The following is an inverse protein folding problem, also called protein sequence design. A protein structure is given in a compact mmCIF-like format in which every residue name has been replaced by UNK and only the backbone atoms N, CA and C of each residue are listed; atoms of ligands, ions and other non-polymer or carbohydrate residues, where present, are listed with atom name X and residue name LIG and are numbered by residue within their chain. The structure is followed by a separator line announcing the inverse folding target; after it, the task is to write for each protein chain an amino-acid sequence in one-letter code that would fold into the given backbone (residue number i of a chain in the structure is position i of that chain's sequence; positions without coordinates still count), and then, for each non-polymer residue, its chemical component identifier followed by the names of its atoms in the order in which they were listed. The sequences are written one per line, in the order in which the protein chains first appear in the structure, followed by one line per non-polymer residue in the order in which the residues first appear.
data_IF_218265766735
#
_entry.id   IF_218265766735
#
_cell.length_a   1.000
_cell.length_b   1.000
_cell.length_c   1.000
_cell.angle_alpha   90.00
_cell.angle_beta   90.00
_cell.angle_gamma   90.00
#
_symmetry.space_group_name_H-M   'P 1'
#
loop_
_entity.id
_entity.type
_entity.pdbx_description
1 polymer ?
#
# COMPACT_ATOMS: atom_id res chain seq x y z
N UNK A 1 -47.86 3.90 -14.40
CA UNK A 1 -46.96 3.36 -13.17
C UNK A 1 -46.15 2.67 -13.70
N UNK A 2 -45.25 1.76 -14.88
CA UNK A 2 -44.48 1.58 -15.18
C UNK A 2 -43.29 2.58 -15.07
N UNK A 3 -43.70 4.00 -15.94
CA UNK A 3 -42.58 5.19 -15.91
C UNK A 3 -42.66 5.45 -14.56
N UNK A 4 -43.43 5.83 -13.77
CA UNK A 4 -42.69 5.88 -12.06
C UNK A 4 -41.64 5.31 -11.29
N UNK A 5 -42.30 3.99 -11.92
CA UNK A 5 -40.56 2.74 -11.40
C UNK A 5 -39.51 2.74 -12.58
N UNK A 6 -39.47 3.52 -13.54
CA UNK A 6 -38.27 3.38 -14.42
C UNK A 6 -37.61 4.95 -13.62
N UNK A 7 -38.09 5.86 -13.51
CA UNK A 7 -37.49 7.12 -12.87
C UNK A 7 -37.31 7.00 -11.38
N UNK A 8 -37.78 6.06 -10.72
CA UNK A 8 -37.27 5.76 -9.13
C UNK A 8 -35.75 4.96 -9.99
N UNK A 9 -35.56 4.26 -10.57
CA UNK A 9 -34.82 2.85 -11.40
C UNK A 9 -33.53 4.11 -11.22
N UNK A 10 -34.16 5.14 -12.09
CA UNK A 10 -32.84 5.95 -12.39
C UNK A 10 -32.15 6.93 -11.77
N UNK A 11 -33.16 6.90 -10.49
CA UNK A 11 -32.59 8.25 -9.19
C UNK A 11 -31.71 7.37 -8.43
N UNK A 12 -31.85 5.85 -8.59
CA UNK A 12 -31.41 5.37 -7.34
C UNK A 12 -29.78 5.25 -7.68
N UNK A 13 -29.65 4.85 -9.45
CA UNK A 13 -28.71 4.39 -10.24
C UNK A 13 -28.06 6.03 -10.07
N UNK A 14 -28.49 7.20 -10.29
CA UNK A 14 -27.69 8.59 -10.18
C UNK A 14 -27.58 9.01 -8.72
N UNK A 15 -28.36 8.55 -7.70
CA UNK A 15 -27.33 8.56 -6.55
C UNK A 15 -26.11 8.29 -6.14
N UNK A 16 -26.23 6.37 -6.47
CA UNK A 16 -25.01 5.86 -6.12
C UNK A 16 -23.65 6.45 -6.94
N UNK A 17 -24.07 6.70 -8.04
CA UNK A 17 -22.73 7.91 -9.20
C UNK A 17 -22.44 8.92 -8.94
N UNK A 18 -23.25 9.54 -8.32
CA UNK A 18 -22.74 11.14 -7.77
C UNK A 18 -22.53 10.76 -6.54
N UNK A 19 -22.83 9.44 -5.59
CA UNK A 19 -21.76 9.41 -4.31
C UNK A 19 -20.79 8.51 -4.61
N UNK A 20 -20.43 8.01 -5.42
CA UNK A 20 -19.03 7.32 -6.10
C UNK A 20 -18.42 8.56 -6.60
N UNK A 21 -18.80 9.26 -7.45
CA UNK A 21 -18.23 10.47 -7.97
C UNK A 21 -16.97 11.67 -7.19
N UNK A 22 -18.11 11.67 -5.69
CA UNK A 22 -18.16 12.34 -4.48
C UNK A 22 -16.96 11.89 -3.43
N UNK A 23 -17.29 11.23 -3.00
CA UNK A 23 -16.15 9.85 -2.64
C UNK A 23 -15.66 8.51 -3.07
N UNK A 24 -14.62 8.46 -4.15
CA UNK A 24 -14.52 7.49 -5.04
C UNK A 24 -13.48 6.35 -4.16
N UNK A 25 -14.16 5.48 -4.00
CA UNK A 25 -13.89 4.28 -2.59
C UNK A 25 -14.11 3.09 -3.15
N UNK A 26 -13.61 2.07 -3.35
CA UNK A 26 -13.78 0.91 -3.68
C UNK A 26 -15.39 0.12 -3.00
N UNK A 27 -15.81 0.48 -2.07
CA UNK A 27 -17.27 0.92 -1.69
C UNK A 27 -18.23 1.01 -2.41
N UNK A 28 -17.95 2.44 -2.27
CA UNK A 28 -18.88 2.79 -3.55
C UNK A 28 -19.46 2.19 -5.22
N UNK A 29 -17.69 1.99 -5.53
CA UNK A 29 -17.47 1.27 -6.79
C UNK A 29 -18.60 -0.35 -6.48
N UNK A 30 -18.04 -1.01 -5.90
CA UNK A 30 -18.57 -2.13 -5.47
C UNK A 30 -20.69 -2.02 -6.01
N UNK A 31 -20.80 -0.67 -4.98
CA UNK A 31 -22.34 -0.26 -5.17
C UNK A 31 -23.06 -0.05 -6.01
N UNK A 32 -22.21 0.57 -6.90
CA UNK A 32 -22.37 1.22 -8.16
C UNK A 32 -22.89 -0.42 -9.23
N UNK A 33 -22.01 -1.03 -9.13
CA UNK A 33 -21.98 -2.02 -9.73
C UNK A 33 -22.85 -3.36 -10.01
N UNK A 34 -23.14 -3.05 -8.31
CA UNK A 34 -24.41 -3.90 -8.00
C UNK A 34 -25.98 -3.37 -8.30
N UNK A 35 -25.88 -2.35 -8.10
CA UNK A 35 -26.99 -1.46 -8.58
C UNK A 35 -27.48 -1.70 -10.03
N UNK A 36 -26.07 -1.13 -10.64
CA UNK A 36 -26.36 -1.21 -12.15
C UNK A 36 -26.85 -2.56 -12.79
N UNK A 37 -26.15 -3.84 -12.51
CA UNK A 37 -25.97 -5.08 -12.86
C UNK A 37 -27.78 -5.31 -12.40
N UNK A 38 -28.25 -5.28 -11.35
CA UNK A 38 -29.22 -5.61 -10.68
C UNK A 38 -30.58 -5.01 -12.21
N UNK A 39 -30.37 -3.71 -12.52
CA UNK A 39 -31.11 -2.90 -13.40
C UNK A 39 -31.15 -3.70 -14.66
N UNK A 40 -29.87 -3.57 -14.83
CA UNK A 40 -29.48 -4.90 -16.37
C UNK A 40 -30.36 -5.78 -16.93
N UNK A 41 -30.05 -6.73 -15.31
CA UNK A 41 -30.94 -7.80 -15.06
C UNK A 41 -32.45 -8.10 -15.22
N UNK A 42 -32.81 -6.88 -14.96
CA UNK A 42 -34.79 -6.74 -14.59
C UNK A 42 -34.81 -6.37 -16.14
N UNK A 43 -33.85 -5.01 -16.59
CA UNK A 43 -34.14 -5.13 -17.96
C UNK A 43 -34.38 -6.25 -19.47
N UNK A 44 -33.09 -7.39 -18.94
CA UNK A 44 -33.02 -8.14 -19.86
C UNK A 44 -34.38 -9.12 -19.41
N UNK A 45 -34.63 -9.08 -18.23
CA UNK A 45 -35.92 -10.32 -18.27
C UNK A 45 -36.92 -9.84 -18.86
N UNK A 46 -37.25 -8.38 -18.53
CA UNK A 46 -38.27 -7.79 -19.04
C UNK A 46 -38.39 -7.72 -20.70
N UNK A 47 -37.30 -7.56 -21.21
CA UNK A 47 -36.91 -7.61 -22.69
C UNK A 47 -37.57 -9.14 -23.04
N UNK A 48 -36.34 -10.36 -22.41
CA UNK A 48 -36.03 -11.04 -23.32
C UNK A 48 -37.30 -12.50 -22.55
N UNK A 49 -37.76 -11.98 -21.54
CA UNK A 49 -38.77 -12.99 -20.44
C UNK A 49 -40.14 -13.34 -21.48
N UNK A 50 -40.30 -12.96 -22.60
CA UNK A 50 -41.49 -13.54 -23.33
C UNK A 50 -41.59 -15.30 -23.71
N UNK A 51 -42.11 -16.33 -22.56
CA UNK A 51 -42.62 -17.14 -23.00
C UNK A 51 -41.84 -18.30 -23.37
N UNK A 52 -40.58 -18.17 -24.07
CA UNK A 52 -40.11 -19.14 -24.39
C UNK A 52 -38.71 -19.19 -24.73
N UNK A 53 -37.71 -18.06 -24.14
CA UNK A 53 -36.46 -18.17 -24.42
C UNK A 53 -35.67 -19.11 -23.33
N UNK A 54 -36.55 -19.86 -22.20
CA UNK A 54 -36.27 -20.11 -20.44
C UNK A 54 -36.58 -21.71 -20.44
N UNK A 55 -36.07 -22.67 -20.72
CA UNK A 55 -36.02 -24.28 -21.09
C UNK A 55 -35.21 -24.53 -19.57
N UNK A 56 -34.11 -23.60 -19.11
CA UNK A 56 -33.71 -24.00 -18.05
C UNK A 56 -32.66 -22.62 -17.29
N UNK A 57 -33.51 -21.75 -16.85
CA UNK A 57 -32.51 -21.09 -15.60
C UNK A 57 -32.32 -20.88 -14.32
N UNK A 58 -32.94 -21.85 -13.86
CA UNK A 58 -33.34 -21.85 -12.44
C UNK A 58 -31.73 -21.34 -11.78
N UNK A 59 -30.73 -22.29 -12.00
CA UNK A 59 -29.37 -22.16 -11.45
C UNK A 59 -28.73 -20.71 -11.71
N UNK A 60 -28.77 -20.60 -12.89
CA UNK A 60 -28.08 -19.52 -13.64
C UNK A 60 -28.65 -17.76 -12.54
N UNK A 61 -30.23 -18.14 -12.52
CA UNK A 61 -30.72 -16.99 -11.91
C UNK A 61 -30.56 -16.99 -10.26
N UNK A 62 -29.83 -17.97 -9.86
CA UNK A 62 -30.30 -18.25 -8.13
C UNK A 62 -28.73 -17.49 -8.06
N UNK A 63 -27.25 -18.35 -9.00
CA UNK A 63 -26.37 -17.11 -8.66
C UNK A 63 -26.11 -16.34 -8.90
N UNK A 64 -26.54 -15.70 -9.69
CA UNK A 64 -27.01 -14.51 -10.26
C UNK A 64 -27.70 -13.45 -8.70
N UNK A 65 -28.48 -13.84 -8.64
CA UNK A 65 -28.99 -13.63 -7.07
C UNK A 65 -28.05 -13.56 -5.89
N UNK A 66 -27.76 -14.80 -5.94
CA UNK A 66 -26.44 -14.72 -4.62
C UNK A 66 -25.11 -13.84 -5.16
N UNK A 67 -24.75 -13.39 -6.33
CA UNK A 67 -23.77 -12.56 -6.50
C UNK A 67 -24.08 -10.98 -6.29
N UNK A 68 -25.60 -10.93 -6.35
CA UNK A 68 -25.89 -9.33 -6.26
C UNK A 68 -26.15 -9.62 -4.78
N UNK A 69 -26.76 -10.14 -4.11
CA UNK A 69 -26.89 -10.60 -2.60
C UNK A 69 -25.40 -10.52 -1.64
N UNK A 70 -24.27 -10.79 -2.42
CA UNK A 70 -23.22 -10.83 -1.98
C UNK A 70 -22.52 -9.83 -1.90
N UNK A 71 -22.57 -8.60 -3.46
CA UNK A 71 -22.36 -7.28 -3.80
C UNK A 71 -22.76 -6.33 -2.91
N UNK A 72 -23.97 -6.72 -2.41
CA UNK A 72 -24.95 -5.62 -1.72
C UNK A 72 -24.30 -6.35 0.06
N UNK A 73 -24.27 -7.11 0.36
CA UNK A 73 -23.50 -7.69 1.57
C UNK A 73 -22.38 -6.63 1.43
N UNK A 74 -21.30 -7.11 0.71
CA UNK A 74 -20.12 -6.60 0.60
C UNK A 74 -19.84 -4.67 1.32
N UNK A 75 -20.89 -4.42 0.15
CA UNK A 75 -20.80 -2.88 0.13
C UNK A 75 -21.38 -2.74 0.93
N UNK A 76 -22.59 -3.08 1.84
CA UNK A 76 -23.27 -2.77 3.47
C UNK A 76 -22.07 -2.84 4.25
N UNK A 77 -21.30 -3.55 4.72
CA UNK A 77 -20.19 -4.23 5.24
C UNK A 77 -18.82 -2.84 5.21
N UNK A 78 -18.82 -2.16 4.24
CA UNK A 78 -17.96 -1.54 3.05
C UNK A 78 -18.09 0.24 3.70
N UNK A 79 -19.47 -0.02 4.02
CA UNK A 79 -20.35 1.41 4.02
C UNK A 79 -20.40 1.49 6.14
N UNK A 80 -20.78 0.37 6.36
CA UNK A 80 -20.61 -0.20 8.09
C UNK A 80 -19.26 0.09 8.84
N UNK A 81 -18.17 -0.61 8.13
CA UNK A 81 -16.61 -0.38 8.55
C UNK A 81 -16.61 0.71 9.74
N UNK A 82 -16.26 2.01 8.95
CA UNK A 82 -16.03 2.98 9.83
C UNK A 82 -16.92 3.51 10.77
N UNK A 83 -18.57 2.59 11.38
CA UNK A 83 -19.42 2.97 12.07
C UNK A 83 -18.83 1.74 13.10
N UNK A 84 -18.63 0.79 12.97
CA UNK A 84 -18.19 -0.61 13.77
C UNK A 84 -16.72 -1.12 14.38
N UNK A 85 -15.97 -0.33 14.16
CA UNK A 85 -14.72 0.16 14.77
C UNK A 85 -15.12 0.71 15.82
N UNK A 86 -14.05 -1.05 16.79
CA UNK A 86 -14.15 -0.80 18.25
C UNK A 86 -13.12 0.68 18.43
N UNK A 87 -13.92 1.71 19.17
CA UNK A 87 -13.27 2.88 20.01
C UNK A 87 -11.67 2.25 20.97
N UNK A 88 -10.69 2.32 20.10
CA UNK A 88 -9.42 2.31 21.23
C UNK A 88 -9.14 1.10 21.54
N UNK A 89 -8.42 -0.05 20.48
CA UNK A 89 -6.87 -0.92 20.77
C UNK A 89 -6.47 -0.72 19.35
N UNK A 90 -4.91 -0.27 19.14
CA UNK A 90 -4.30 -0.61 18.80
C UNK A 90 -2.73 -0.22 19.60
N UNK A 91 -3.06 -1.05 20.65
CA UNK A 91 -1.48 -1.07 21.84
C UNK A 91 -1.26 -2.52 21.79
N UNK A 92 -0.12 -3.14 20.66
CA UNK A 92 0.62 -4.62 21.13
C UNK A 92 2.17 -4.21 20.89
N UNK A 93 2.83 -4.88 21.90
CA UNK A 93 3.21 -4.33 22.81
C UNK A 93 4.94 -4.04 22.32
N UNK A 94 5.03 -2.87 22.85
CA UNK A 94 6.35 -2.43 22.93
C UNK A 94 7.20 -3.09 23.80
N UNK A 95 8.53 -4.23 23.44
CA UNK A 95 9.49 -4.82 24.24
C UNK A 95 10.34 -3.71 24.31
N UNK A 96 9.88 -3.28 26.06
CA UNK A 96 10.68 -2.42 26.55
C UNK A 96 11.96 -2.79 27.15
N UNK A 97 13.18 -2.41 26.98
CA UNK A 97 14.79 -2.67 26.85
C UNK A 97 15.06 -1.57 28.49
N UNK A 98 14.42 -2.71 29.82
CA UNK A 98 14.88 -1.88 31.23
C UNK A 98 15.88 -1.71 31.25
N UNK A 99 16.38 -0.16 31.00
CA UNK A 99 17.43 0.03 31.99
C UNK A 99 17.48 0.69 33.31
N UNK A 100 17.66 0.28 34.60
CA UNK A 100 17.31 0.65 35.18
C UNK A 100 18.21 1.97 35.92
N UNK A 101 17.48 3.12 36.68
CA UNK A 101 18.49 3.96 37.29
C UNK A 101 17.38 4.37 37.92
N UNK A 102 17.23 4.88 39.35
CA UNK A 102 16.03 5.28 40.68
C UNK A 102 15.59 6.85 40.45
N UNK A 103 14.72 7.32 40.68
CA UNK A 103 13.79 8.02 41.58
C UNK A 103 14.13 9.77 41.80
N UNK A 104 13.12 10.31 41.56
CA UNK A 104 12.73 11.31 42.18
C UNK A 104 11.32 12.28 41.86
N UNK A 105 10.64 12.28 43.14
CA UNK A 105 9.01 12.57 43.11
C UNK A 105 9.07 13.99 42.33
N UNK A 106 7.85 14.40 41.71
CA UNK A 106 7.19 15.92 41.81
C UNK A 106 6.44 15.97 40.63
N UNK A 107 5.55 15.90 40.66
CA UNK A 107 4.40 16.18 40.26
C UNK A 107 3.85 17.99 40.16
N UNK A 108 3.62 18.89 39.81
CA UNK A 108 2.36 19.38 40.05
C UNK A 108 2.09 19.98 38.50
N UNK A 109 0.65 20.44 38.01
CA UNK A 109 0.24 20.35 36.75
C UNK A 109 0.28 21.21 35.98
N UNK A 110 0.77 21.35 34.41
CA UNK A 110 0.77 22.27 33.75
C UNK A 110 0.78 20.97 32.20
N UNK A 111 0.12 19.91 32.20
CA UNK A 111 -0.15 19.16 31.18
C UNK A 111 -0.63 20.21 29.77
N UNK A 112 -1.19 21.06 29.78
CA UNK A 112 -2.58 21.79 29.09
C UNK A 112 -1.42 23.23 28.22
N UNK A 113 -0.51 23.58 28.54
CA UNK A 113 0.01 24.79 28.07
C UNK A 113 1.43 24.86 27.98
N UNK A 114 2.24 23.57 27.40
CA UNK A 114 3.23 23.59 26.72
C UNK A 114 2.94 22.95 25.47
N UNK A 115 1.53 22.66 24.74
CA UNK A 115 1.54 22.53 23.89
C UNK A 115 1.27 23.92 22.26
N UNK A 116 1.58 25.11 23.07
CA UNK A 116 1.58 26.04 22.14
C UNK A 116 2.98 26.65 22.47
N UNK A 117 4.02 26.29 22.58
CA UNK A 117 5.05 26.76 22.77
C UNK A 117 6.62 26.14 22.01
N UNK A 118 6.40 24.75 20.97
CA UNK A 118 6.88 24.22 20.61
C UNK A 118 6.75 23.59 18.85
N UNK A 119 6.12 25.09 18.11
CA UNK A 119 5.11 24.61 16.60
C UNK A 119 6.05 25.57 15.46
N UNK A 120 7.39 26.30 16.05
CA UNK A 120 8.20 26.96 14.82
C UNK A 120 9.13 26.62 14.23
N UNK A 121 10.03 25.05 14.87
CA UNK A 121 10.83 24.99 13.85
C UNK A 121 10.39 23.43 13.34
N UNK A 122 9.09 22.86 13.35
CA UNK A 122 8.42 21.74 12.91
C UNK A 122 8.14 22.15 11.44
N UNK A 123 7.45 23.49 11.37
CA UNK A 123 6.59 24.27 10.19
C UNK A 123 7.80 24.57 9.11
N UNK A 124 8.77 24.98 9.72
CA UNK A 124 10.07 25.74 8.33
C UNK A 124 10.51 23.99 8.40
N UNK A 125 11.17 23.10 9.22
CA UNK A 125 11.44 21.67 8.47
C UNK A 125 10.34 21.02 8.29
N UNK A 126 9.12 21.22 8.05
CA UNK A 126 8.30 20.36 6.92
C UNK A 126 8.57 21.28 5.88
N UNK A 127 8.54 22.82 5.74
CA UNK A 127 8.58 23.28 4.14
C UNK A 127 9.55 22.97 4.11
N UNK A 128 10.68 23.14 4.55
CA UNK A 128 12.00 22.92 3.75
C UNK A 128 12.21 21.22 3.09
N UNK A 129 11.63 19.97 4.00
CA UNK A 129 11.67 18.39 3.32
C UNK A 129 10.63 18.98 2.09
N UNK A 130 9.78 19.52 2.16
CA UNK A 130 8.68 19.22 0.50
C UNK A 130 9.53 20.02 -0.76
N UNK A 131 10.28 20.75 -0.31
CA UNK A 131 11.20 21.70 -1.37
C UNK A 131 12.12 20.67 -1.73
N UNK A 132 12.88 20.06 -0.77
CA UNK A 132 14.30 19.04 -1.22
C UNK A 132 13.50 18.11 -1.84
N UNK A 133 12.43 17.50 -1.34
CA UNK A 133 11.80 16.36 -2.16
C UNK A 133 11.47 16.85 -3.62
N UNK A 134 10.70 18.04 -3.90
CA UNK A 134 9.67 18.22 -4.60
C UNK A 134 11.13 18.72 -5.63
N UNK A 135 11.92 19.84 -5.50
CA UNK A 135 12.68 20.10 -6.39
C UNK A 135 14.45 18.88 -6.78
N UNK A 136 14.19 17.65 -5.94
CA UNK A 136 15.49 17.03 -5.81
C UNK A 136 15.06 15.59 -6.69
N UNK A 137 13.53 15.25 -6.27
CA UNK A 137 13.27 14.04 -6.42
C UNK A 137 12.46 14.12 -7.90
N UNK A 138 12.51 12.84 -8.32
CA UNK A 138 11.51 12.00 -9.50
C UNK A 138 10.12 11.54 -8.89
N UNK A 139 9.49 10.74 -9.79
CA UNK A 139 8.34 10.44 -9.70
C UNK A 139 9.21 8.64 -8.77
N UNK A 140 10.32 8.14 -9.11
CA UNK A 140 10.82 6.69 -9.19
C UNK A 140 11.16 7.13 -7.33
N UNK A 141 12.16 8.03 -7.53
CA UNK A 141 12.54 8.61 -6.36
C UNK A 141 11.47 8.72 -4.74
N UNK A 142 9.90 9.11 -5.20
CA UNK A 142 9.15 9.32 -4.06
C UNK A 142 8.79 7.94 -3.88
N UNK A 143 8.70 7.30 -4.78
CA UNK A 143 8.12 5.75 -5.01
C UNK A 143 8.82 5.10 -4.05
N UNK A 144 10.37 5.50 -4.06
CA UNK A 144 11.36 4.43 -2.87
C UNK A 144 11.41 5.20 -1.46
N UNK A 145 11.19 6.26 -0.94
CA UNK A 145 10.80 7.49 -0.14
C UNK A 145 9.58 6.26 0.28
N UNK A 146 8.69 6.38 -0.30
CA UNK A 146 7.26 5.22 0.12
C UNK A 146 7.50 4.34 0.71
N UNK A 147 8.59 3.46 0.02
CA UNK A 147 8.74 1.73 0.30
C UNK A 147 9.71 1.70 1.10
N UNK A 148 11.47 2.64 1.25
CA UNK A 148 11.70 2.58 2.52
C UNK A 148 11.35 2.88 3.96
N UNK A 149 9.93 3.89 3.54
CA UNK A 149 9.47 4.02 4.73
C UNK A 149 8.21 2.78 5.31
N UNK A 150 8.73 2.01 4.66
CA UNK A 150 7.25 1.01 4.51
C UNK A 150 5.69 1.22 4.78
N UNK A 151 5.45 2.33 3.99
CA UNK A 151 4.37 3.04 4.10
C UNK A 151 3.59 2.37 2.79
N UNK A 152 2.24 2.28 2.94
CA UNK A 152 1.32 1.50 1.78
C UNK A 152 1.32 2.42 0.63
N UNK A 153 1.96 2.57 -0.36
CA UNK A 153 1.57 3.29 -1.50
C UNK A 153 0.21 3.78 -2.03
N UNK A 154 -0.60 2.63 -1.98
CA UNK A 154 -2.27 2.84 -2.14
C UNK A 154 -2.65 3.86 -0.85
N UNK A 155 -2.43 4.02 -0.08
CA UNK A 155 -2.89 4.88 0.97
C UNK A 155 -2.41 6.53 -0.04
N UNK A 156 -1.18 6.93 -0.01
CA UNK A 156 -0.71 7.88 -0.40
C UNK A 156 -1.03 8.29 -1.82
N UNK A 157 -1.02 7.45 -2.74
CA UNK A 157 -0.53 7.46 -4.51
C UNK A 157 -2.12 8.04 -4.63
N UNK A 158 -3.10 8.88 -5.03
CA UNK A 158 -4.61 9.27 -5.36
C UNK A 158 -4.41 8.64 -6.53
N UNK A 159 -5.99 8.48 -7.09
CA UNK A 159 -6.41 8.51 -8.30
C UNK A 159 -5.67 9.40 -9.48
N UNK A 160 -5.38 10.59 -9.24
CA UNK A 160 -5.16 11.30 -10.09
C UNK A 160 -4.31 11.79 -10.28
N UNK A 161 -3.32 11.38 -9.64
CA UNK A 161 -1.61 11.12 -9.70
C UNK A 161 -0.55 12.26 -9.39
N UNK A 162 -1.15 13.26 -8.74
CA UNK A 162 -0.06 14.27 -8.62
C UNK A 162 0.71 14.23 -7.57
N UNK A 163 1.90 14.37 -8.14
CA UNK A 163 2.99 14.21 -6.85
C UNK A 163 3.62 15.14 -5.88
N UNK A 164 2.81 16.54 -6.18
CA UNK A 164 3.04 17.45 -5.39
C UNK A 164 2.15 16.84 -3.92
N UNK A 165 0.65 16.81 -4.22
CA UNK A 165 -0.40 16.17 -3.29
C UNK A 165 0.18 14.77 -2.59
N UNK A 166 1.26 13.63 -3.36
CA UNK A 166 1.86 12.66 -2.86
C UNK A 166 2.81 13.16 -1.58
N UNK A 167 3.42 13.96 -2.40
CA UNK A 167 4.97 14.29 -1.35
C UNK A 167 3.77 14.51 0.14
N UNK A 168 2.96 15.84 -0.01
CA UNK A 168 2.28 16.14 1.02
C UNK A 168 1.79 15.30 1.85
N UNK A 169 1.02 14.64 1.20
CA UNK A 169 0.71 13.25 2.08
C UNK A 169 1.54 12.29 2.71
N UNK A 170 2.72 11.90 2.13
CA UNK A 170 4.06 11.34 2.96
C UNK A 170 4.56 12.10 4.26
N UNK A 171 4.81 12.96 3.58
CA UNK A 171 5.33 13.93 4.69
C UNK A 171 4.50 14.25 6.03
N UNK A 172 2.83 14.40 5.93
CA UNK A 172 2.04 14.33 6.88
C UNK A 172 1.70 12.86 7.30
N UNK A 173 1.88 12.04 6.90
CA UNK A 173 1.60 10.44 7.20
C UNK A 173 2.88 9.69 7.77
N UNK A 174 4.43 10.49 7.36
CA UNK A 174 5.36 10.26 8.22
C UNK A 174 5.31 11.01 9.51
N UNK A 175 4.82 12.27 9.66
CA UNK A 175 4.57 13.01 10.92
C UNK A 175 3.65 12.65 11.71
N UNK A 176 2.50 11.72 11.14
CA UNK A 176 1.52 11.21 12.47
C UNK A 176 1.93 10.03 12.54
N UNK A 177 2.91 9.01 11.99
CA UNK A 177 3.70 7.72 12.26
C UNK A 177 4.73 8.03 13.17
N UNK A 178 5.43 8.96 13.57
CA UNK A 178 6.30 10.18 14.38
C UNK A 178 7.48 9.18 13.89
N UNK A 179 7.32 9.45 12.70
CA UNK A 179 9.12 8.61 11.18
C UNK A 179 9.27 9.77 10.57
N UNK A 180 9.45 11.30 10.94
CA UNK A 180 9.91 12.49 10.39
C UNK A 180 11.41 12.02 10.90
N UNK A 181 12.09 11.64 11.31
CA UNK A 181 13.67 10.99 10.93
C UNK A 181 13.87 10.17 10.26
N UNK A 182 13.26 9.00 10.06
CA UNK A 182 12.99 8.12 9.40
C UNK A 182 13.03 8.61 7.87
N UNK A 183 12.00 9.84 7.72
CA UNK A 183 11.84 10.54 6.34
C UNK A 183 13.26 11.17 6.11
N UNK A 184 13.81 11.96 7.43
CA UNK A 184 15.04 12.56 6.56
C UNK A 184 16.28 12.04 6.23
N UNK A 185 16.41 10.84 6.72
CA UNK A 185 17.23 9.99 6.61
C UNK A 185 17.35 9.09 5.56
N UNK A 186 16.06 8.54 5.04
CA UNK A 186 15.57 8.14 3.44
C UNK A 186 15.96 9.01 2.28
N UNK A 187 15.51 10.15 2.56
CA UNK A 187 15.97 11.41 1.55
C UNK A 187 17.42 11.75 1.47
N UNK A 188 18.36 11.67 2.89
CA UNK A 188 19.73 11.55 2.55
C UNK A 188 19.96 10.38 1.52
N UNK A 189 19.90 8.79 1.88
CA UNK A 189 20.23 8.20 1.64
C UNK A 189 19.97 8.01 0.09
N UNK A 190 19.00 8.40 -0.63
CA UNK A 190 18.36 8.40 -2.08
C UNK A 190 19.39 9.01 -2.60
N UNK A 191 19.58 11.17 -2.17
CA UNK A 191 20.47 11.57 -2.58
C UNK A 191 22.23 11.17 -2.75
N UNK A 192 22.33 11.00 -1.96
CA UNK A 192 23.46 10.32 -1.43
C UNK A 192 23.75 8.52 -0.88
N UNK A 193 23.69 7.93 -1.88
CA UNK A 193 23.82 6.59 -1.75
C UNK A 193 24.89 5.65 -0.46
N UNK A 194 24.71 5.41 0.43
CA UNK A 194 25.72 4.65 0.65
C UNK A 194 27.00 4.52 -0.06
N UNK A 195 28.12 4.11 0.25
CA UNK A 195 29.10 3.20 -0.64
C UNK A 195 29.10 1.74 -0.48
N UNK A 196 29.21 0.62 -1.26
CA UNK A 196 28.71 -0.58 -1.22
C UNK A 196 29.79 -1.30 0.01
N UNK A 197 30.74 -0.62 0.60
CA UNK A 197 31.98 -1.12 1.68
C UNK A 197 30.94 -0.76 2.60
N UNK A 198 30.42 0.16 3.06
CA UNK A 198 29.77 0.66 4.32
C UNK A 198 28.36 -0.20 4.74
N UNK A 199 27.76 -1.05 3.67
CA UNK A 199 26.33 -1.83 3.67
C UNK A 199 27.04 -3.38 4.87
N UNK A 200 25.86 -3.14 5.63
CA UNK A 200 26.28 -4.58 6.08
C UNK A 200 26.11 -5.84 5.56
N UNK A 201 27.45 -6.43 6.32
CA UNK A 201 27.91 -8.03 5.80
C UNK A 201 26.83 -8.89 5.11
N UNK A 202 26.45 -9.26 4.85
CA UNK A 202 25.32 -10.61 3.87
C UNK A 202 25.28 -11.73 5.31
N UNK A 203 25.76 -11.82 6.09
CA UNK A 203 25.45 -12.49 7.30
C UNK A 203 24.54 -11.84 8.77
N UNK A 204 24.96 -10.73 8.46
CA UNK A 204 23.47 -9.76 9.38
C UNK A 204 22.76 -9.64 8.95
N UNK A 205 22.36 -9.98 7.37
CA UNK A 205 20.91 -9.17 7.02
C UNK A 205 19.90 -10.34 7.08
N UNK A 206 18.72 -9.93 7.52
CA UNK A 206 17.92 -10.59 7.97
C UNK A 206 16.44 -10.21 7.11
N UNK A 207 14.95 -10.85 7.69
CA UNK A 207 14.02 -10.50 6.76
C UNK A 207 13.45 -9.26 8.00
N UNK A 208 14.16 -9.17 9.05
CA UNK A 208 13.78 -7.64 9.83
C UNK A 208 14.62 -6.90 9.70
N UNK A 209 15.49 -6.65 8.31
CA UNK A 209 16.34 -5.74 8.18
C UNK A 209 15.39 -4.46 7.38
N UNK A 210 15.61 -3.59 7.56
CA UNK A 210 14.92 -2.20 6.68
C UNK A 210 14.71 -2.48 5.39
N UNK A 211 13.76 -2.35 4.69
CA UNK A 211 13.77 -2.58 3.18
C UNK A 211 14.73 -2.17 2.28
N UNK A 212 15.16 -0.44 2.81
CA UNK A 212 16.20 0.12 2.08
C UNK A 212 17.30 -0.70 2.25
N UNK A 213 17.78 -1.32 3.10
CA UNK A 213 18.90 -1.70 3.17
C UNK A 213 19.53 -2.87 2.35
N UNK A 214 18.26 -3.89 2.17
CA UNK A 214 18.18 -4.73 1.15
C UNK A 214 17.91 -4.15 -0.07
N UNK A 215 17.39 -3.15 -0.65
CA UNK A 215 16.81 -2.46 -1.81
C UNK A 215 18.86 -1.95 -1.93
N UNK A 216 19.59 -1.06 -1.57
CA UNK A 216 20.77 -0.70 -1.55
C UNK A 216 21.90 -1.64 -1.98
N UNK A 217 21.52 -3.25 -1.27
CA UNK A 217 22.66 -4.40 -0.83
C UNK A 217 22.07 -5.30 -2.03
N UNK A 218 21.04 -5.51 -2.51
CA UNK A 218 20.69 -5.68 -4.21
C UNK A 218 21.38 -4.63 -5.36
N UNK A 219 21.15 -3.42 -5.27
CA UNK A 219 22.12 -2.31 -6.22
C UNK A 219 22.69 -2.61 -5.78
N UNK A 220 23.83 -2.68 -5.38
CA UNK A 220 25.22 -2.69 -4.89
C UNK A 220 26.34 -4.00 -5.66
N UNK A 221 25.46 -5.19 -5.36
CA UNK A 221 26.15 -6.11 -5.21
C UNK A 221 25.76 -7.19 -6.08
N UNK A 222 24.65 -7.29 -7.17
CA UNK A 222 24.26 -8.05 -8.23
C UNK A 222 23.62 -7.15 -9.46
N UNK A 223 23.73 -8.11 -10.70
CA UNK A 223 23.63 -7.01 -11.73
C UNK A 223 22.20 -7.63 -12.23
N UNK A 224 21.58 -6.80 -13.37
CA UNK A 224 20.26 -7.13 -13.70
C UNK A 224 20.06 -8.43 -13.98
N UNK A 225 20.94 -9.52 -14.49
CA UNK A 225 20.88 -10.69 -15.06
C UNK A 225 21.04 -11.79 -13.56
N UNK A 226 21.71 -11.28 -12.89
CA UNK A 226 21.87 -11.94 -11.55
C UNK A 226 20.29 -11.79 -10.48
N UNK A 227 19.68 -10.76 -10.92
CA UNK A 227 18.63 -10.51 -10.09
C UNK A 227 17.20 -11.17 -10.95
N UNK A 228 17.98 -10.73 -12.37
CA UNK A 228 16.18 -12.15 -12.93
C UNK A 228 16.32 -13.54 -12.66
N UNK A 229 17.79 -14.10 -12.71
CA UNK A 229 17.98 -15.57 -11.90
C UNK A 229 17.50 -15.85 -10.76
N UNK A 230 17.87 -14.87 -9.97
CA UNK A 230 17.45 -14.82 -8.45
C UNK A 230 15.85 -14.59 -8.24
N UNK A 231 15.21 -13.89 -8.75
CA UNK A 231 13.88 -13.83 -9.42
C UNK A 231 13.05 -15.46 -9.57
N UNK A 232 13.76 -15.92 -11.09
CA UNK A 232 13.59 -17.25 -11.51
C UNK A 232 13.26 -18.13 -10.57
N UNK A 233 14.49 -18.29 -9.71
CA UNK A 233 14.38 -19.01 -8.27
C UNK A 233 13.47 -19.20 -7.05
N UNK A 234 13.23 -17.62 -6.99
CA UNK A 234 11.91 -17.41 -6.35
C UNK A 234 10.77 -17.73 -6.95
N UNK A 235 10.55 -18.50 -7.70
CA UNK A 235 9.40 -18.38 -8.89
C UNK A 235 8.05 -17.18 -9.02
N UNK A 236 9.33 -16.37 -9.36
CA UNK A 236 8.79 -14.77 -9.54
C UNK A 236 8.88 -14.53 -11.25
N UNK A 237 8.16 -14.31 -11.68
CA UNK A 237 8.37 -14.01 -13.48
C UNK A 237 8.95 -12.55 -13.50
N UNK A 238 10.35 -12.27 -13.55
CA UNK A 238 11.08 -11.62 -14.14
C UNK A 238 10.80 -10.20 -15.15
N UNK A 239 9.79 -10.82 -16.43
CA UNK A 239 9.53 -10.06 -17.48
C UNK A 239 8.00 -9.05 -16.97
N UNK A 240 7.45 -10.02 -15.66
CA UNK A 240 6.50 -9.51 -15.26
C UNK A 240 6.05 -8.29 -14.31
N UNK A 241 7.72 -8.43 -13.88
CA UNK A 241 8.02 -7.28 -12.79
C UNK A 241 8.51 -6.12 -13.91
N UNK A 242 7.04 -5.01 -12.99
CA UNK A 242 7.23 -3.58 -14.04
C UNK A 242 8.57 -3.41 -15.15
N UNK A 243 8.24 -3.13 -16.16
CA UNK A 243 9.21 -2.46 -17.14
C UNK A 243 9.88 -1.39 -16.97
N UNK A 244 10.68 -1.04 -16.72
CA UNK A 244 11.88 -0.09 -15.95
C UNK A 244 13.63 -0.17 -15.52
N UNK A 245 13.79 0.90 -15.13
CA UNK A 245 15.19 0.79 -14.22
C UNK A 245 15.69 -0.42 -13.40
N UNK A 246 16.56 -0.79 -13.46
CA UNK A 246 17.46 -1.46 -12.35
C UNK A 246 17.05 -1.54 -10.83
N UNK A 247 16.75 0.15 -9.99
CA UNK A 247 15.95 0.45 -9.24
C UNK A 247 14.25 0.05 -9.22
N UNK A 248 13.81 0.40 -10.40
CA UNK A 248 12.27 -0.11 -10.34
C UNK A 248 11.99 -1.62 -10.26
N UNK A 249 12.78 -2.31 -10.79
CA UNK A 249 12.90 -3.54 -11.05
C UNK A 249 12.92 -4.38 -9.80
N UNK A 250 14.22 -3.52 -8.61
CA UNK A 250 14.50 -4.10 -7.48
C UNK A 250 13.26 -4.04 -6.25
N UNK A 251 12.51 -3.01 -6.47
CA UNK A 251 11.86 -2.34 -5.56
C UNK A 251 10.52 -3.27 -5.91
N UNK A 252 9.58 -3.38 -7.20
CA UNK A 252 8.93 -4.23 -7.23
C UNK A 252 9.37 -5.70 -6.92
N UNK A 253 10.33 -6.10 -7.00
CA UNK A 253 10.66 -7.61 -6.56
C UNK A 253 10.43 -7.77 -5.12
N UNK A 254 11.06 -6.81 -3.99
CA UNK A 254 10.93 -6.69 -2.90
C UNK A 254 9.19 -6.15 -2.20
N UNK A 255 8.59 -6.04 -2.93
CA UNK A 255 7.45 -5.44 -2.42
C UNK A 255 6.71 -6.04 -2.72
N UNK A 256 6.59 -7.22 -3.84
CA UNK A 256 6.41 -8.39 -4.29
C UNK A 256 6.64 -9.93 -2.95
N UNK A 257 7.74 -9.76 -2.60
CA UNK A 257 8.15 -10.84 -1.83
C UNK A 257 7.64 -9.77 -0.22
N UNK A 258 7.65 -8.43 0.06
CA UNK A 258 7.28 -8.48 1.12
C UNK A 258 5.94 -8.53 1.73
N UNK A 259 5.05 -8.54 0.62
CA UNK A 259 3.25 -8.55 0.35
C UNK A 259 2.91 -9.97 1.05
N UNK A 260 3.91 -10.82 0.45
CA UNK A 260 3.66 -12.48 0.22
C UNK A 260 4.69 -13.28 1.42
N UNK A 261 4.82 -12.28 2.29
CA UNK A 261 5.89 -12.51 3.66
C UNK A 261 6.87 -13.75 3.39
N UNK A 262 7.29 -13.79 1.71
CA UNK A 262 8.50 -14.19 1.20
C UNK A 262 10.45 -13.82 1.49
N UNK A 263 10.22 -12.58 2.25
CA UNK A 263 11.68 -12.15 2.01
C UNK A 263 12.49 -12.62 2.90
N UNK A 264 12.30 -13.82 3.55
CA UNK A 264 12.85 -15.31 4.21
C UNK A 264 13.55 -15.83 3.29
N UNK A 265 12.69 -16.46 1.39
CA UNK A 265 13.52 -17.23 0.87
C UNK A 265 14.34 -16.24 0.42
N UNK A 266 14.31 -15.05 0.16
CA UNK A 266 15.11 -14.23 -0.82
C UNK A 266 16.53 -13.80 0.26
N UNK A 267 16.45 -13.75 1.53
CA UNK A 267 17.65 -13.95 2.35
C UNK A 267 18.42 -15.13 2.52
N UNK A 268 17.42 -16.31 2.19
CA UNK A 268 18.04 -17.84 2.44
C UNK A 268 18.69 -18.09 0.96
N UNK A 269 18.75 -17.65 -0.02
CA UNK A 269 18.68 -17.63 -1.32
C UNK A 269 20.29 -16.85 -1.74
N UNK A 270 20.04 -15.26 -0.88
CA UNK A 270 21.53 -14.73 -0.75
C UNK A 270 22.52 -15.36 0.00
N UNK A 271 22.28 -15.87 0.83
CA UNK A 271 22.76 -16.94 2.07
C UNK A 271 23.67 -17.96 1.88
N UNK A 272 22.75 -18.74 0.42
CA UNK A 272 23.46 -19.69 -0.02
C UNK A 272 24.63 -19.86 -0.59
N UNK A 273 25.60 -20.20 -0.11
CA UNK A 273 27.15 -20.00 -0.73
C UNK A 273 27.15 -20.23 -2.35
N UNK A 274 27.62 -19.81 -2.97
CA UNK A 274 27.53 -20.04 -3.76
C UNK A 274 29.14 -21.11 -4.14
N UNK A 275 28.81 -22.23 -3.85
CA UNK A 275 29.55 -23.52 -3.85
C UNK A 275 29.20 -24.65 -4.43
N UNK A 276 27.35 -24.52 -5.59
CA UNK A 276 27.38 -25.67 -6.74
C UNK A 276 27.49 -24.98 -7.87
N UNK A 277 28.54 -24.21 -8.59
CA UNK A 277 28.57 -23.55 -9.93
C UNK A 277 29.69 -23.80 -10.66
N UNK A 278 30.82 -24.15 -9.36
CA UNK A 278 32.16 -24.20 -9.51
C UNK A 278 32.78 -25.74 -10.11
N UNK A 279 32.14 -26.84 -9.57
CA UNK A 279 32.35 -28.50 -9.85
C UNK A 279 32.22 -28.74 -11.29
N UNK A 280 31.96 -27.77 -12.28
CA UNK A 280 31.94 -28.42 -13.89
C UNK A 280 33.23 -27.82 -14.81
N UNK A 281 34.64 -27.55 -14.39
CA UNK A 281 35.32 -27.50 -15.34
C UNK A 281 36.43 -28.10 -14.80
N UNK A 282 36.68 -29.12 -14.66
CA UNK A 282 37.87 -30.17 -14.97
C UNK A 282 37.56 -31.12 -16.02
#
# INVERSE_FOLDING_TARGET
MTIFLLILRFVIVVFFFIMFLRRPNVAWGVGLLTVTTAILLDAFVTIFGGAEAISSPGFFRSVLQGALFGGAAVWLWGVLRPLTGPAGTSAMPAKTITATTPATDGQPPHAAAARLRSQPDTAFDRQQMYEQIRYRFGREDVLDLIFDLGLNENDLIGLEGDMNQTIVRLIDRAEADGLTGALTLAVERILTPPAPQSLPRLEKLSADSPPTILRQYLLAHYDLAQLAEMAGALAVDWEMLNAGSKQTKVRTLLLYLYRRNRVNDLIQLLQMPAAATATTES
#
